data_IF_286586826558
#
_entry.id   IF_286586826558
#
_cell.length_a   1.000
_cell.length_b   1.000
_cell.length_c   1.000
_cell.angle_alpha   90.00
_cell.angle_beta   90.00
_cell.angle_gamma   90.00
#
_symmetry.space_group_name_H-M   'P 1'
#
loop_
_entity.id
_entity.type
_entity.pdbx_description
1 polymer ?
#
# COMPACT_ATOMS: atom_id res chain seq x y z
N UNK A 1 0.84 -17.66 -5.24
CA UNK A 1 1.47 -16.70 -4.41
C UNK A 1 1.77 -18.01 -2.52
N UNK A 2 2.79 -17.91 -2.26
CA UNK A 2 3.59 -18.60 -1.35
C UNK A 2 2.88 -17.76 0.24
N UNK A 3 2.65 -19.17 0.88
CA UNK A 3 2.03 -18.81 1.74
C UNK A 3 3.42 -17.54 3.35
N UNK A 4 4.74 -17.31 2.69
CA UNK A 4 5.26 -16.80 3.69
C UNK A 4 5.42 -15.39 2.64
N UNK A 5 5.36 -15.19 1.49
CA UNK A 5 5.29 -14.11 0.26
C UNK A 5 3.52 -13.22 0.83
N UNK A 6 2.47 -14.42 1.15
CA UNK A 6 1.32 -13.65 1.34
C UNK A 6 1.25 -13.15 2.69
N UNK A 7 2.23 -13.54 3.76
CA UNK A 7 1.96 -12.94 5.82
C UNK A 7 3.28 -11.53 4.92
N UNK A 8 4.07 -11.75 4.41
CA UNK A 8 4.90 -10.33 4.23
C UNK A 8 4.16 -9.46 3.49
N UNK A 9 3.15 -10.00 2.66
CA UNK A 9 2.39 -8.65 1.83
C UNK A 9 1.77 -8.16 2.79
N UNK A 10 0.64 -8.89 3.92
CA UNK A 10 0.21 -8.47 4.65
C UNK A 10 0.88 -7.83 5.90
N UNK A 11 2.03 -8.08 6.20
CA UNK A 11 2.26 -7.26 7.11
C UNK A 11 2.93 -5.81 6.45
N UNK A 12 2.94 -5.81 5.23
CA UNK A 12 2.97 -4.34 4.60
C UNK A 12 1.75 -3.64 4.72
N UNK A 13 0.73 -4.12 4.95
CA UNK A 13 -0.68 -3.37 4.92
C UNK A 13 -1.31 -3.20 6.04
N UNK A 14 -0.67 -3.91 7.07
CA UNK A 14 -0.90 -3.46 8.55
C UNK A 14 -0.18 -2.43 8.98
N UNK A 15 1.24 -2.44 8.17
CA UNK A 15 2.51 -1.32 8.66
C UNK A 15 1.89 0.42 7.76
N UNK A 16 0.73 0.04 6.53
CA UNK A 16 0.24 1.19 5.88
C UNK A 16 -1.09 1.55 6.83
N UNK A 17 -1.85 0.76 7.45
CA UNK A 17 -2.52 1.20 8.36
C UNK A 17 -2.30 2.32 9.46
N UNK A 18 -0.94 1.11 10.16
CA UNK A 18 -0.16 2.25 11.43
C UNK A 18 0.20 2.75 11.14
N UNK A 19 0.81 3.44 10.24
CA UNK A 19 1.44 4.81 9.81
C UNK A 19 -0.20 5.57 9.41
N UNK A 20 -1.24 5.53 8.79
CA UNK A 20 -1.82 6.11 8.98
C UNK A 20 -2.70 6.39 10.31
N UNK A 21 -3.15 5.67 11.14
CA UNK A 21 -3.30 5.46 12.63
C UNK A 21 -2.78 6.89 13.46
N UNK A 22 -1.01 6.56 13.28
CA UNK A 22 0.12 7.18 14.36
C UNK A 22 -0.34 8.73 13.26
N UNK A 23 -1.08 8.72 12.41
CA UNK A 23 -1.26 10.23 11.95
C UNK A 23 -2.53 10.86 11.92
N UNK A 24 -3.48 10.24 12.62
CA UNK A 24 -4.76 10.71 12.48
C UNK A 24 -5.30 10.35 11.58
N UNK A 25 -4.68 10.01 10.11
CA UNK A 25 -5.12 9.78 8.74
C UNK A 25 -6.27 8.49 8.72
N UNK A 26 -6.77 8.42 8.00
CA UNK A 26 -7.96 7.39 7.37
C UNK A 26 -7.26 7.15 6.01
N UNK A 27 -6.65 6.15 5.52
CA UNK A 27 -6.98 5.82 3.90
C UNK A 27 -7.89 5.89 3.21
N UNK A 28 -7.73 6.24 1.90
CA UNK A 28 -9.41 5.91 0.92
C UNK A 28 -9.61 4.49 0.86
N UNK A 29 -10.48 4.57 0.41
CA UNK A 29 -11.45 3.22 -0.07
C UNK A 29 -10.69 2.61 -0.98
N UNK A 30 -9.96 3.24 -2.10
CA UNK A 30 -9.34 2.94 -3.45
C UNK A 30 -8.03 2.47 -2.94
N UNK A 31 -7.26 3.26 -1.92
CA UNK A 31 -6.21 2.96 -1.16
C UNK A 31 -6.21 1.37 -0.72
N UNK A 32 -6.92 1.23 -0.06
CA UNK A 32 -7.54 0.21 1.06
C UNK A 32 -7.38 -0.97 0.12
N UNK A 33 -8.12 -1.02 -1.01
CA UNK A 33 -8.79 -2.10 -2.33
C UNK A 33 -7.45 -2.39 -3.08
N UNK A 34 -6.83 -1.38 -3.33
CA UNK A 34 -5.71 -1.46 -4.42
C UNK A 34 -4.37 -2.63 -3.24
N UNK A 35 -4.12 -1.96 -1.87
CA UNK A 35 -3.51 -2.84 -1.22
C UNK A 35 -3.87 -4.19 -0.89
N UNK A 36 -5.51 -4.67 -0.59
CA UNK A 36 -5.94 -6.06 -0.65
C UNK A 36 -5.61 -6.51 -2.24
N UNK A 37 -5.91 -5.93 -3.08
CA UNK A 37 -5.24 -6.85 -4.46
C UNK A 37 -3.70 -7.04 -4.44
N UNK A 38 -3.04 -6.46 -3.96
CA UNK A 38 -1.88 -6.40 -3.65
C UNK A 38 -1.61 -7.86 -2.68
N UNK A 39 -2.07 -7.72 -1.70
CA UNK A 39 -2.18 -8.79 -0.57
C UNK A 39 -2.59 -10.47 -1.46
N UNK A 40 -3.54 -10.02 -1.89
CA UNK A 40 -4.16 -11.78 -3.09
C UNK A 40 -3.12 -11.85 -3.62
N UNK A 41 -2.31 -11.07 -4.41
CA UNK A 41 -1.20 -11.55 -5.27
C UNK A 41 -1.86 -10.78 -6.50
N UNK A 42 -3.44 -10.20 -6.75
CA UNK A 42 -3.82 -10.05 -8.29
C UNK A 42 -2.69 -8.72 -8.97
N UNK A 43 -2.04 -8.12 -8.18
CA UNK A 43 -0.80 -7.10 -8.62
C UNK A 43 0.21 -6.94 -7.89
N UNK A 44 1.14 -6.27 -8.61
CA UNK A 44 2.83 -6.76 -8.37
C UNK A 44 2.54 -5.06 -7.35
N UNK A 45 3.91 -4.79 -7.05
CA UNK A 45 4.36 -3.58 -6.07
C UNK A 45 4.19 -2.41 -7.18
N UNK A 46 4.44 -2.17 -8.19
CA UNK A 46 4.70 -1.48 -9.14
C UNK A 46 3.41 -1.20 -9.41
N UNK A 47 2.59 -1.69 -9.54
CA UNK A 47 1.39 -1.48 -10.17
C UNK A 47 0.32 -0.75 -9.07
N UNK A 48 0.62 -1.48 -7.61
CA UNK A 48 0.03 -0.89 -6.19
C UNK A 48 0.50 0.60 -6.26
N UNK A 49 1.63 0.77 -6.76
CA UNK A 49 2.21 2.23 -6.68
C UNK A 49 1.59 3.17 -7.78
N UNK A 50 1.49 2.27 -8.94
CA UNK A 50 0.49 2.97 -10.06
C UNK A 50 -0.57 3.55 -9.71
N UNK A 51 -1.05 3.42 -9.20
CA UNK A 51 -2.69 2.88 -8.64
C UNK A 51 -2.96 3.80 -7.47
N UNK A 52 -2.11 4.26 -6.67
CA UNK A 52 -1.49 5.24 -5.37
C UNK A 52 -1.22 6.25 -6.00
N UNK A 53 -0.58 6.21 -7.16
CA UNK A 53 -0.63 7.47 -7.69
C UNK A 53 -1.90 8.07 -8.45
N UNK A 54 -2.22 7.14 -9.23
CA UNK A 54 -3.42 7.89 -10.08
C UNK A 54 -4.56 8.03 -8.50
N UNK A 55 -4.70 7.64 -7.65
CA UNK A 55 -5.67 7.72 -7.15
C UNK A 55 -5.68 9.08 -6.43
N UNK A 56 -4.68 9.64 -5.94
CA UNK A 56 -4.23 10.73 -5.52
C UNK A 56 -4.26 11.99 -6.07
N UNK A 57 -4.60 11.81 -7.66
CA UNK A 57 -4.61 13.19 -8.58
C UNK A 57 -3.77 14.05 -8.48
N UNK A 58 -2.75 13.66 -9.97
CA UNK A 58 -1.25 14.03 -10.12
C UNK A 58 -1.00 15.55 -9.45
N UNK A 59 -0.03 15.66 -8.80
CA UNK A 59 0.28 17.04 -7.85
C UNK A 59 0.43 17.45 -6.89
N UNK A 60 1.30 17.66 -6.17
CA UNK A 60 1.44 18.29 -4.24
C UNK A 60 1.91 17.12 -3.20
N UNK A 61 2.83 16.86 -3.41
CA UNK A 61 3.61 16.19 -1.56
C UNK A 61 2.96 15.94 -0.70
N UNK A 62 3.11 14.59 -0.64
CA UNK A 62 3.66 13.30 0.51
C UNK A 62 4.27 11.90 0.61
N UNK A 63 5.52 12.36 1.23
CA UNK A 63 5.68 10.62 1.27
C UNK A 63 5.79 9.99 0.20
N UNK A 64 7.25 9.88 -0.62
CA UNK A 64 7.78 8.45 -1.34
C UNK A 64 7.31 7.52 0.06
N UNK A 65 6.15 6.42 -0.06
CA UNK A 65 7.31 5.35 1.02
C UNK A 65 8.47 4.81 0.36
N UNK A 66 9.92 4.82 1.04
CA UNK A 66 10.88 4.15 0.76
C UNK A 66 10.82 2.92 0.60
N UNK A 67 11.03 2.64 -0.61
CA UNK A 67 11.02 0.46 -0.84
C UNK A 67 11.39 0.09 0.22
N UNK A 68 12.23 0.53 1.05
CA UNK A 68 12.80 0.05 2.42
C UNK A 68 11.60 -0.41 3.07
N UNK A 69 10.39 0.29 3.17
CA UNK A 69 9.34 -0.17 3.65
C UNK A 69 8.44 -1.45 3.65
N UNK A 70 8.59 -2.14 2.16
CA UNK A 70 8.19 -3.08 1.14
C UNK A 70 9.42 -4.03 1.51
N UNK A 71 10.56 -4.21 1.98
CA UNK A 71 11.92 -5.65 2.16
C UNK A 71 11.97 -5.75 3.17
#
# INVERSE_FOLDING_TARGET
MDHVEKAKRQSSFDNFKSTYEYYDLTPSVGQIQAFEEYVCGEINAEELQRKFHELRGSTDKFMLYPMSMFY
#
